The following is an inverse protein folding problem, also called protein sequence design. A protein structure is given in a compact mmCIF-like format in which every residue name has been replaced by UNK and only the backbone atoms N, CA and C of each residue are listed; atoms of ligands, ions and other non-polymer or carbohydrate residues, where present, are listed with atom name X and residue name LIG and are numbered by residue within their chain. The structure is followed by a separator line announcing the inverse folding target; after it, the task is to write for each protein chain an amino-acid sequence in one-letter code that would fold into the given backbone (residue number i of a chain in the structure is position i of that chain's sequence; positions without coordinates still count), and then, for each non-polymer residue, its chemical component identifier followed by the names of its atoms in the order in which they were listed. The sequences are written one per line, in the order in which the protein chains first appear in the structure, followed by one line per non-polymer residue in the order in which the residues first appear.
data_IF_272908926920
#
_entry.id   IF_272908926920
#
_cell.length_a   1.000
_cell.length_b   1.000
_cell.length_c   1.000
_cell.angle_alpha   90.00
_cell.angle_beta   90.00
_cell.angle_gamma   90.00
#
_symmetry.space_group_name_H-M   'P 1'
#
loop_
_entity.id
_entity.type
_entity.pdbx_description
1 polymer ?
#
# COMPACT_ATOMS: atom_id res chain seq x y z
N UNK A 1 -2.42 -5.91 -11.39
CA UNK A 1 -0.87 -6.87 -10.98
C UNK A 1 -0.29 -5.93 -11.93
N UNK A 2 1.05 -5.24 -11.27
CA UNK A 2 1.77 -4.96 -11.98
C UNK A 2 2.68 -5.70 -12.73
N UNK A 3 3.42 -5.36 -14.39
CA UNK A 3 4.40 -6.64 -15.42
C UNK A 3 5.47 -7.42 -14.23
N UNK A 4 5.69 -6.88 -12.94
CA UNK A 4 6.44 -7.39 -11.92
C UNK A 4 5.81 -8.58 -11.23
N UNK A 5 4.58 -8.91 -11.44
CA UNK A 5 3.78 -9.69 -10.59
C UNK A 5 3.61 -9.30 -9.21
N UNK A 6 4.18 -8.56 -8.93
CA UNK A 6 3.30 -7.45 -7.48
C UNK A 6 2.08 -6.79 -7.34
N UNK A 7 1.31 -7.91 -6.64
CA UNK A 7 -0.13 -7.23 -6.43
C UNK A 7 0.08 -5.77 -6.11
N UNK A 8 -1.37 -4.84 -7.28
CA UNK A 8 -1.85 -4.41 -6.35
C UNK A 8 -3.17 -4.56 -5.76
N UNK A 9 -3.16 -3.11 -5.12
CA UNK A 9 -4.74 -2.71 -4.40
C UNK A 9 -5.23 -1.30 -4.53
N UNK A 10 -6.14 -1.61 -4.78
CA UNK A 10 -6.77 0.00 -4.96
C UNK A 10 -7.64 -0.24 -3.62
N UNK A 11 -7.44 0.31 -2.39
CA UNK A 11 -8.43 1.03 -1.62
C UNK A 11 -9.59 1.48 -2.34
N UNK A 12 -10.80 1.32 -1.43
CA UNK A 12 -12.18 2.32 -1.60
C UNK A 12 -13.48 2.02 -0.37
N UNK A 13 -13.96 3.34 -0.57
CA UNK A 13 -14.96 3.65 0.29
C UNK A 13 -14.10 3.20 1.93
N UNK A 14 -15.15 2.83 2.98
CA UNK A 14 -14.34 2.82 4.21
C UNK A 14 -12.92 2.45 4.60
N UNK A 15 -12.88 1.31 3.77
CA UNK A 15 -11.14 1.03 3.53
C UNK A 15 -10.19 1.85 3.34
N UNK A 16 -10.68 3.16 2.31
CA UNK A 16 -9.78 3.80 2.21
C UNK A 16 -9.80 5.22 3.27
N UNK A 17 -11.39 5.28 3.60
CA UNK A 17 -11.16 6.73 4.50
C UNK A 17 -10.43 6.39 6.07
N UNK A 18 -10.47 5.05 6.31
CA UNK A 18 -9.74 4.16 7.00
C UNK A 18 -8.14 4.30 6.80
N UNK A 19 -7.40 4.51 5.76
CA UNK A 19 -6.10 4.17 5.21
C UNK A 19 -5.92 5.46 5.43
N UNK A 20 -6.45 6.54 5.04
CA UNK A 20 -6.55 8.33 5.06
C UNK A 20 -6.62 8.85 6.82
N UNK A 21 -7.28 8.14 7.76
CA UNK A 21 -7.49 8.39 9.19
C UNK A 21 -5.70 8.18 9.48
N UNK A 22 -5.40 7.07 9.46
CA UNK A 22 -4.29 6.33 10.04
C UNK A 22 -2.83 7.13 9.45
N UNK A 23 -3.07 7.52 7.89
CA UNK A 23 -1.71 8.45 7.27
C UNK A 23 -1.82 9.73 8.23
N UNK A 24 -0.20 9.59 9.12
CA UNK A 24 0.33 11.23 9.31
C UNK A 24 -0.14 12.37 8.58
N UNK A 25 -0.56 13.26 8.60
CA UNK A 25 -0.37 14.90 7.81
C UNK A 25 1.01 14.79 7.05
N UNK A 26 0.66 15.25 5.81
CA UNK A 26 1.80 15.67 5.04
C UNK A 26 2.78 14.35 4.82
N UNK A 27 2.62 12.78 5.26
CA UNK A 27 2.88 11.79 4.81
C UNK A 27 1.98 11.36 3.32
N UNK A 28 2.49 10.12 2.97
CA UNK A 28 1.93 9.15 1.75
C UNK A 28 1.93 7.36 2.77
N UNK A 29 0.61 7.52 2.55
CA UNK A 29 0.59 5.88 3.06
C UNK A 29 0.92 4.72 1.35
N UNK A 30 2.15 3.77 1.74
CA UNK A 30 2.30 2.82 1.12
C UNK A 30 2.05 1.84 1.98
N UNK A 31 1.18 0.67 0.93
CA UNK A 31 1.00 -0.69 1.17
C UNK A 31 1.68 -2.09 0.78
N UNK A 32 2.15 -2.92 1.16
CA UNK A 32 2.99 -3.84 0.76
C UNK A 32 2.25 -4.80 1.47
N UNK A 33 1.92 -5.58 0.14
CA UNK A 33 0.92 -6.87 0.48
C UNK A 33 1.81 -8.20 -0.41
N UNK A 34 2.25 -9.13 0.89
CA UNK A 34 2.44 -10.32 0.54
C UNK A 34 0.90 -10.85 0.17
N UNK A 35 0.83 -12.24 -0.68
CA UNK A 35 -0.37 -13.08 -0.32
C UNK A 35 0.06 -14.36 -1.17
N UNK A 36 -0.48 -15.43 -0.86
CA UNK A 36 -0.16 -16.87 -0.31
C UNK A 36 -1.88 -17.50 -0.02
N UNK A 37 -1.70 -18.26 -1.25
CA UNK A 37 -3.18 -19.55 -1.87
C UNK A 37 -2.50 -21.18 -1.14
N UNK A 38 -2.69 -21.70 -0.72
CA UNK A 38 -2.40 -23.01 -0.42
C UNK A 38 -3.39 -24.02 0.41
N UNK A 39 -4.31 -24.73 -0.37
CA UNK A 39 -5.42 -25.14 0.10
C UNK A 39 -5.42 -26.22 1.58
N UNK A 40 -6.09 -25.92 2.09
CA UNK A 40 -7.31 -25.28 1.94
C UNK A 40 -7.17 -23.67 2.43
N UNK A 41 -6.36 -23.08 2.45
CA UNK A 41 -6.23 -21.71 3.13
C UNK A 41 -5.56 -20.52 2.32
N UNK A 42 -5.88 -19.12 2.78
CA UNK A 42 -5.26 -18.36 1.75
C UNK A 42 -4.69 -17.13 2.96
N UNK A 43 -3.14 -17.04 3.04
CA UNK A 43 -2.80 -15.33 3.77
C UNK A 43 -2.55 -14.51 3.23
N UNK A 44 -2.83 -13.35 3.94
CA UNK A 44 -2.14 -11.96 2.93
C UNK A 44 -1.63 -11.36 4.73
N UNK A 45 -0.11 -11.06 3.82
CA UNK A 45 0.51 -10.32 5.03
C UNK A 45 0.45 -9.05 4.75
N UNK A 46 0.10 -7.85 5.14
CA UNK A 46 -0.07 -6.48 5.20
C UNK A 46 0.54 -5.59 5.83
N UNK A 47 1.70 -4.90 5.36
CA UNK A 47 2.02 -3.63 5.64
C UNK A 47 2.25 -1.97 5.24
N UNK A 48 1.74 -1.24 6.20
CA UNK A 48 1.33 0.20 6.01
C UNK A 48 2.30 0.88 6.25
N UNK A 49 2.92 1.30 5.46
CA UNK A 49 4.26 2.56 5.71
C UNK A 49 3.92 3.96 5.88
N UNK A 50 4.30 4.84 6.69
CA UNK A 50 3.75 6.00 5.99
C UNK A 50 5.30 7.06 5.96
N UNK A 51 5.37 7.45 4.57
CA UNK A 51 6.52 7.83 4.15
C UNK A 51 6.43 9.59 4.03
N UNK A 52 7.53 10.22 3.83
CA UNK A 52 7.45 11.63 3.36
C UNK A 52 7.73 11.33 2.32
N UNK A 53 6.46 12.09 1.55
CA UNK A 53 7.03 12.17 -0.20
C UNK A 53 8.39 13.36 -0.21
N UNK A 54 9.05 12.93 -1.39
CA UNK A 54 10.50 13.67 -1.58
C UNK A 54 9.82 15.11 -2.09
N UNK A 55 10.60 16.32 -1.27
CA UNK A 55 10.51 17.53 -1.78
C UNK A 55 10.30 17.38 -2.97
N UNK A 56 9.46 18.59 -3.59
CA UNK A 56 8.59 18.70 -4.69
C UNK A 56 10.42 19.96 -5.59
N UNK A 57 10.90 18.50 -6.29
CA UNK A 57 12.13 19.31 -6.97
C UNK A 57 12.98 18.11 -6.98
N UNK A 58 12.78 17.00 -6.46
CA UNK A 58 13.84 15.64 -7.35
C UNK A 58 12.34 14.98 -7.99
N UNK A 59 12.56 14.55 -9.02
CA UNK A 59 12.47 13.28 -10.07
C UNK A 59 12.98 12.58 -9.71
N UNK A 60 13.10 11.16 -9.54
CA UNK A 60 13.48 10.17 -9.39
C UNK A 60 14.01 9.46 -10.84
N UNK A 61 14.89 9.65 -11.35
CA UNK A 61 15.17 8.73 -12.48
C UNK A 61 14.91 7.37 -12.19
#
# INVERSE_FOLDING_TARGET
NLPSGKPTLALTGGAADCLAELTPPGMTAVVHLSLTDDHPYAQAFVIIEAITPPPVGEVSA
#
